data_IF_773019777978
#
_entry.id   IF_773019777978
#
_cell.length_a   1.000
_cell.length_b   1.000
_cell.length_c   1.000
_cell.angle_alpha   90.00
_cell.angle_beta   90.00
_cell.angle_gamma   90.00
#
_symmetry.space_group_name_H-M   'P 1'
#
loop_
_entity.id
_entity.type
_entity.pdbx_description
1 polymer ?
#
# COMPACT_ATOMS: atom_id res chain seq x y z
N UNK A 1 -9.74 -17.78 26.34
CA UNK A 1 -10.16 -16.52 25.61
C UNK A 1 -8.88 -16.33 25.44
N UNK A 2 -8.57 -15.68 24.50
CA UNK A 2 -7.70 -14.88 23.96
C UNK A 2 -8.18 -13.90 23.07
N UNK A 3 -8.45 -12.85 23.31
CA UNK A 3 -9.33 -11.53 22.31
C UNK A 3 -7.71 -10.67 22.52
N UNK A 4 -6.90 -10.70 21.81
CA UNK A 4 -5.88 -9.39 21.58
C UNK A 4 -6.55 -8.56 20.34
N UNK A 5 -6.53 -7.58 20.88
CA UNK A 5 -6.65 -6.04 20.33
C UNK A 5 -6.25 -5.64 19.06
N UNK A 6 -7.21 -5.80 18.04
CA UNK A 6 -7.64 -4.78 16.83
C UNK A 6 -6.68 -3.74 16.87
N UNK A 7 -5.52 -4.01 15.92
CA UNK A 7 -4.33 -2.98 15.44
C UNK A 7 -3.74 -3.73 14.28
N UNK A 8 -4.47 -3.95 13.47
CA UNK A 8 -3.78 -4.86 12.34
C UNK A 8 -4.65 -4.03 10.89
N UNK A 9 -4.26 -2.53 11.03
CA UNK A 9 -4.71 -1.45 9.88
C UNK A 9 -4.68 -2.03 8.75
N UNK A 10 -3.51 -3.22 8.27
CA UNK A 10 -3.60 -3.47 7.13
C UNK A 10 -3.27 -5.07 7.02
N UNK A 11 -3.05 -6.21 5.83
CA UNK A 11 -2.24 -7.11 5.44
C UNK A 11 -1.88 -7.99 6.45
N UNK A 12 -1.00 -6.98 7.04
CA UNK A 12 0.35 -7.89 7.91
C UNK A 12 0.53 -6.44 9.00
N UNK A 13 0.61 -6.94 10.50
CA UNK A 13 1.39 -5.73 11.23
C UNK A 13 2.50 -5.07 11.01
N UNK A 14 2.66 -3.80 11.57
CA UNK A 14 3.97 -3.10 11.13
C UNK A 14 5.10 -3.84 11.67
N UNK A 15 4.51 -4.77 12.51
CA UNK A 15 6.34 -5.55 13.06
C UNK A 15 7.28 -5.84 12.47
N UNK A 16 6.13 -6.36 10.91
CA UNK A 16 7.58 -7.47 9.91
C UNK A 16 8.17 -6.07 9.23
N UNK A 17 7.29 -5.14 9.48
CA UNK A 17 8.43 -3.84 8.44
C UNK A 17 9.59 -3.46 8.74
N UNK A 18 10.93 -3.63 8.47
CA UNK A 18 11.99 -3.20 8.89
C UNK A 18 12.33 -1.46 9.33
N UNK A 19 12.78 -1.25 10.59
CA UNK A 19 12.85 -0.07 10.59
C UNK A 19 13.80 0.65 10.07
N UNK A 20 15.09 0.01 10.14
CA UNK A 20 16.56 0.05 8.79
C UNK A 20 15.39 0.77 7.54
N UNK A 21 15.08 0.02 6.65
CA UNK A 21 14.48 0.62 5.50
C UNK A 21 13.18 1.74 5.60
N UNK A 22 12.55 1.77 6.77
CA UNK A 22 11.76 2.97 7.33
C UNK A 22 12.78 4.23 7.23
N UNK A 23 13.67 4.26 7.78
CA UNK A 23 14.71 5.29 8.08
C UNK A 23 15.62 5.28 7.17
N UNK A 24 16.09 4.61 6.25
CA UNK A 24 16.91 5.06 4.85
C UNK A 24 15.59 6.18 3.74
N UNK A 25 14.42 5.93 4.03
CA UNK A 25 13.51 6.44 3.03
C UNK A 25 14.12 8.30 3.82
N UNK A 26 13.50 9.18 3.03
CA UNK A 26 13.17 10.50 3.18
C UNK A 26 11.72 10.63 4.05
N UNK A 27 12.09 11.51 4.70
CA UNK A 27 10.50 11.69 5.87
C UNK A 27 9.37 12.10 5.19
N UNK A 28 9.75 12.12 3.67
CA UNK A 28 8.18 12.24 2.80
C UNK A 28 7.29 10.78 2.73
N UNK A 29 7.90 9.84 3.23
CA UNK A 29 7.57 8.32 2.22
C UNK A 29 7.34 8.01 3.64
N UNK A 30 6.31 7.38 3.34
CA UNK A 30 6.11 5.78 4.15
C UNK A 30 6.22 4.83 4.00
N UNK A 31 6.27 3.85 4.52
CA UNK A 31 6.32 2.65 4.42
C UNK A 31 5.22 1.79 5.55
N UNK A 32 4.23 0.76 4.66
CA UNK A 32 3.78 0.07 5.70
C UNK A 32 2.52 -1.24 4.52
N UNK A 33 1.75 -1.56 5.63
CA UNK A 33 1.45 -2.94 4.28
C UNK A 33 -0.05 -2.46 4.01
N UNK A 34 -0.59 -3.17 2.92
CA UNK A 34 -1.07 -2.86 1.74
C UNK A 34 -2.60 -2.80 2.63
N UNK A 35 -3.72 -1.78 2.31
CA UNK A 35 -5.12 -1.95 3.00
C UNK A 35 -6.09 -1.54 1.79
N UNK A 36 -7.22 -2.39 2.75
CA UNK A 36 -8.22 -2.30 1.57
C UNK A 36 -8.96 -0.81 1.28
N UNK A 37 -8.60 0.15 1.99
CA UNK A 37 -8.57 1.51 1.49
C UNK A 37 -8.01 1.92 0.95
N UNK A 38 -6.96 1.22 0.29
CA UNK A 38 -5.70 1.50 -0.69
C UNK A 38 -6.12 1.31 -2.09
N UNK A 39 -7.05 0.75 -2.56
CA UNK A 39 -8.43 1.09 -3.95
C UNK A 39 -8.19 2.25 -4.20
N UNK A 40 -9.15 2.56 -3.20
CA UNK A 40 -9.11 4.27 -3.50
C UNK A 40 -8.05 5.71 -3.82
N UNK A 41 -7.35 4.82 -3.48
CA UNK A 41 -5.96 5.84 -3.67
C UNK A 41 -5.24 5.83 -4.63
N UNK A 42 -5.48 4.59 -5.87
CA UNK A 42 -4.75 4.49 -7.03
C UNK A 42 -4.05 3.75 -6.73
N UNK A 43 -4.20 2.61 -6.17
CA UNK A 43 -3.35 1.03 -5.69
C UNK A 43 -2.96 0.70 -7.33
N UNK A 44 -4.46 0.37 -7.61
CA UNK A 44 -4.35 0.19 -9.13
C UNK A 44 -4.12 0.49 -10.39
N UNK A 45 -4.08 1.91 -9.87
CA UNK A 45 -3.12 2.62 -10.88
C UNK A 45 -1.73 2.72 -11.08
N UNK A 46 -1.33 2.49 -10.11
CA UNK A 46 0.30 2.17 -10.16
C UNK A 46 1.25 0.96 -11.06
N UNK A 47 -0.18 -0.42 -10.52
CA UNK A 47 0.22 -1.45 -10.40
C UNK A 47 0.23 -1.76 -12.19
N UNK A 48 -0.74 -0.75 -13.16
CA UNK A 48 -0.99 -0.51 -14.36
C UNK A 48 -0.10 0.08 -15.05
N UNK A 49 1.24 1.06 -14.81
CA UNK A 49 2.62 0.83 -15.37
C UNK A 49 3.49 -0.36 -15.31
N UNK A 50 3.47 -1.82 -14.91
CA UNK A 50 4.38 -2.74 -14.73
C UNK A 50 3.38 -3.33 -15.90
N UNK A 51 2.01 -3.62 -15.59
CA UNK A 51 0.91 -4.62 -16.59
C UNK A 51 -0.35 -4.18 -16.83
N UNK A 52 -0.68 -4.86 -18.30
CA UNK A 52 -2.08 -4.66 -18.36
C UNK A 52 -3.04 -5.02 -16.80
N UNK A 53 -3.90 -4.13 -15.81
CA UNK A 53 -4.71 -4.11 -14.74
C UNK A 53 -5.84 -3.98 -15.43
N UNK A 54 -6.85 -5.17 -15.75
CA UNK A 54 -8.59 -5.35 -15.71
C UNK A 54 -9.06 -4.21 -15.17
N UNK A 55 -9.36 -3.26 -15.01
CA UNK A 55 -10.10 -2.47 -13.48
C UNK A 55 -11.22 -3.08 -13.17
N UNK A 56 -10.89 -4.21 -11.98
CA UNK A 56 -11.96 -4.60 -11.52
C UNK A 56 -12.90 -3.85 -10.13
N UNK A 57 -14.00 -4.11 -10.32
CA UNK A 57 -14.60 -3.41 -9.26
C UNK A 57 -14.61 -3.05 -7.99
N UNK A 58 -14.61 -2.50 -7.14
CA UNK A 58 -14.53 -2.37 -5.47
C UNK A 58 -14.99 -3.69 -4.91
N UNK A 59 -15.99 -4.35 -5.32
CA UNK A 59 -16.30 -5.68 -4.88
C UNK A 59 -15.83 -6.67 -4.84
N UNK A 60 -15.09 -6.85 -6.42
CA UNK A 60 -14.02 -7.96 -6.67
C UNK A 60 -12.98 -7.21 -6.08
N UNK A 61 -12.42 -6.74 -5.81
CA UNK A 61 -11.33 -6.06 -4.94
C UNK A 61 -11.20 -6.69 -3.72
N UNK A 62 -12.48 -6.12 -3.06
CA UNK A 62 -12.51 -6.20 -1.68
C UNK A 62 -12.64 -8.07 -1.28
N UNK A 63 -12.95 -8.61 -1.91
CA UNK A 63 -13.07 -10.22 -1.77
C UNK A 63 -11.62 -11.13 -1.72
N UNK A 64 -10.60 -9.98 -3.25
CA UNK A 64 -9.17 -10.47 -3.49
C UNK A 64 -8.64 -10.11 -2.32
N UNK A 65 -8.70 -8.73 -1.32
CA UNK A 65 -7.87 -8.81 -0.80
C UNK A 65 -8.67 -9.16 1.07
N UNK A 66 -9.96 -9.75 1.24
CA UNK A 66 -9.92 -10.90 1.91
C UNK A 66 -9.54 -12.21 1.86
N UNK A 67 -9.38 -12.25 0.93
CA UNK A 67 -8.90 -13.85 0.18
C UNK A 67 -7.27 -13.84 1.18
N UNK A 68 -6.41 -12.41 0.55
CA UNK A 68 -5.28 -12.70 0.80
C UNK A 68 -5.09 -12.22 2.33
N UNK A 69 -5.93 -11.70 3.04
CA UNK A 69 -6.17 -11.50 4.67
C UNK A 69 -6.65 -12.97 5.57
N UNK A 70 -7.12 -13.36 4.64
CA UNK A 70 -7.78 -15.34 5.71
C UNK A 70 -6.73 -16.20 4.44
N UNK A 71 -7.12 -16.54 3.35
CA UNK A 71 -6.64 -18.33 2.59
C UNK A 71 -5.19 -17.70 2.72
N UNK A 72 -4.67 -16.56 2.57
CA UNK A 72 -3.39 -16.19 1.72
C UNK A 72 -2.26 -15.44 3.45
N UNK A 73 -3.27 -15.80 4.25
CA UNK A 73 -2.45 -15.17 5.61
C UNK A 73 -0.94 -15.42 5.65
N UNK A 74 -0.12 -14.83 6.28
CA UNK A 74 1.28 -15.36 6.06
C UNK A 74 2.45 -15.86 4.52
N UNK A 75 1.24 -16.01 3.74
CA UNK A 75 2.20 -15.95 1.96
C UNK A 75 2.40 -14.54 1.63
N UNK A 76 1.79 -13.75 1.28
CA UNK A 76 1.77 -12.52 0.95
C UNK A 76 1.98 -11.35 1.64
N UNK A 77 2.99 -10.57 1.40
CA UNK A 77 3.39 -9.48 1.79
C UNK A 77 3.70 -8.57 1.11
N UNK A 78 2.42 -8.11 0.62
CA UNK A 78 2.30 -6.94 -0.14
C UNK A 78 2.16 -5.12 0.85
N UNK A 79 3.45 -4.67 0.57
CA UNK A 79 3.74 -3.82 1.09
C UNK A 79 3.54 -2.56 -0.01
N UNK A 80 3.59 -1.48 0.58
CA UNK A 80 2.71 -0.04 -0.43
C UNK A 80 3.83 0.78 0.03
N UNK A 81 4.68 1.62 -0.52
CA UNK A 81 4.90 2.66 -0.32
C UNK A 81 4.00 4.18 -0.69
N UNK A 82 3.73 4.89 0.67
CA UNK A 82 2.98 6.22 0.19
C UNK A 82 3.95 7.50 0.07
N UNK A 83 3.90 8.49 -0.24
CA UNK A 83 3.80 9.78 -0.41
C UNK A 83 3.02 10.37 0.49
N UNK A 84 3.75 11.10 1.36
CA UNK A 84 3.23 12.63 2.18
C UNK A 84 2.57 13.27 1.51
N UNK A 85 1.40 13.76 0.83
CA UNK A 85 0.81 14.54 0.03
C UNK A 85 1.59 15.84 0.47
N UNK A 86 2.66 16.33 -0.08
CA UNK A 86 2.71 17.63 -0.75
C UNK A 86 1.70 17.40 -1.65
N UNK A 87 0.35 17.53 -1.82
CA UNK A 87 -0.36 18.35 -2.69
C UNK A 87 0.13 18.89 -3.74
N UNK A 88 0.48 18.50 -4.93
CA UNK A 88 1.38 19.78 -5.75
C UNK A 88 0.73 21.12 -5.60
N UNK A 89 1.57 22.10 -5.23
CA UNK A 89 1.06 23.77 -4.77
C UNK A 89 0.66 24.51 -6.41
N UNK A 90 0.13 23.31 -7.47
CA UNK A 90 0.13 24.00 -8.75
C UNK A 90 1.01 24.24 -9.38
N UNK A 91 2.53 23.53 -9.29
CA UNK A 91 3.59 23.25 -10.25
C UNK A 91 3.49 21.87 -11.11
N UNK A 92 3.41 22.23 -12.15
CA UNK A 92 3.36 21.60 -13.32
C UNK A 92 4.72 20.18 -13.10
N UNK A 93 5.72 20.45 -12.32
CA UNK A 93 7.36 19.52 -12.24
C UNK A 93 7.20 18.06 -11.56
N UNK A 94 6.41 18.17 -10.31
CA UNK A 94 6.36 17.10 -9.51
C UNK A 94 6.75 15.97 -9.97
N UNK A 95 6.72 15.58 -11.03
CA UNK A 95 6.50 13.94 -11.53
C UNK A 95 7.83 13.77 -12.38
N UNK A 96 9.03 14.41 -12.46
CA UNK A 96 10.18 13.74 -13.41
C UNK A 96 11.70 13.80 -12.44
N UNK A 97 11.67 13.75 -11.22
CA UNK A 97 12.69 13.45 -10.67
C UNK A 97 13.09 11.71 -9.84
N UNK A 98 12.29 10.54 -10.17
CA UNK A 98 12.29 9.30 -10.08
C UNK A 98 13.02 8.76 -11.51
N UNK A 99 13.42 8.61 -12.02
CA UNK A 99 14.38 8.21 -13.40
C UNK A 99 15.67 8.98 -13.55
N UNK A 100 16.32 8.96 -13.49
CA UNK A 100 17.78 9.35 -13.52
C UNK A 100 19.18 8.39 -13.45
#
# INVERSE_FOLDING_TARGET
>A
MASTNGITKGLFGPELVSPEVAKSLPESYTLRALQKSDYARGFLDVLRVLTVVVTSPKKQWNETYDWYNNQGKGSYYLLVMRTRESRCDGRPDCGEEIYS
#
